data_IF_583574036824
#
_entry.id   IF_583574036824
#
_cell.length_a   1.000
_cell.length_b   1.000
_cell.length_c   1.000
_cell.angle_alpha   90.00
_cell.angle_beta   90.00
_cell.angle_gamma   90.00
#
_symmetry.space_group_name_H-M   'P 1'
#
loop_
_entity.id
_entity.type
_entity.pdbx_description
1 polymer ?
#
# COMPACT_ATOMS: atom_id res chain seq x y z
N UNK A 1 -0.46 -69.71 1.52
CA UNK A 1 -0.40 -69.35 -0.11
C UNK A 1 -1.86 -68.95 -0.33
N UNK A 2 -2.18 -67.36 -0.34
CA UNK A 2 -1.68 -66.23 -0.48
C UNK A 2 -2.19 -64.76 0.71
N UNK A 3 -0.60 -64.05 0.70
CA UNK A 3 -1.23 -62.81 1.33
C UNK A 3 -1.72 -61.82 0.09
N UNK A 4 -2.86 -61.00 1.07
CA UNK A 4 -3.63 -59.73 0.28
C UNK A 4 -3.11 -58.94 0.64
N UNK A 5 -2.20 -57.86 -0.73
CA UNK A 5 -1.64 -56.84 -0.44
C UNK A 5 -2.26 -55.78 -0.21
N UNK A 6 -2.33 -55.21 0.55
CA UNK A 6 -2.73 -53.67 0.80
C UNK A 6 -2.11 -53.01 -0.37
N UNK A 7 -2.96 -51.85 -0.90
CA UNK A 7 -2.22 -51.02 -1.91
C UNK A 7 -2.48 -50.06 -1.33
N UNK A 8 -1.78 -49.05 -0.54
CA UNK A 8 -1.22 -48.33 0.12
C UNK A 8 -1.27 -46.85 -0.85
N UNK A 9 -1.66 -46.26 -2.11
CA UNK A 9 -1.27 -45.07 -2.65
C UNK A 9 -1.52 -43.63 -1.82
N UNK A 10 0.38 -43.65 -1.21
CA UNK A 10 0.46 -42.31 -1.06
C UNK A 10 0.76 -41.10 -2.40
N UNK A 11 -0.48 -40.36 -2.74
CA UNK A 11 -0.24 -39.34 -3.25
C UNK A 11 0.26 -38.21 -2.31
N UNK A 12 2.06 -38.02 -2.93
CA UNK A 12 2.36 -36.84 -2.09
C UNK A 12 2.25 -35.93 -3.64
N UNK A 13 1.08 -35.01 -3.12
CA UNK A 13 1.30 -33.56 -4.11
C UNK A 13 2.26 -32.98 -3.59
N UNK A 14 3.91 -32.74 -3.87
CA UNK A 14 4.73 -31.76 -4.04
C UNK A 14 4.04 -30.10 -4.39
N UNK A 15 3.76 -29.39 -3.73
CA UNK A 15 3.35 -28.19 -4.42
C UNK A 15 5.01 -27.83 -4.37
N UNK A 16 5.34 -27.86 -5.74
CA UNK A 16 6.27 -26.66 -6.42
C UNK A 16 5.88 -25.55 -6.04
N UNK A 17 5.91 -24.48 -4.63
CA UNK A 17 5.88 -23.05 -4.78
C UNK A 17 6.67 -22.40 -5.80
N UNK A 18 6.23 -22.28 -6.87
CA UNK A 18 7.22 -21.04 -7.67
C UNK A 18 7.45 -19.39 -6.93
N UNK A 19 9.01 -19.87 -6.57
CA UNK A 19 9.05 -18.36 -5.70
C UNK A 19 9.05 -17.76 -7.03
N UNK A 20 8.31 -16.90 -7.60
CA UNK A 20 8.02 -16.07 -8.45
C UNK A 20 8.94 -15.34 -8.14
N UNK A 21 10.01 -14.55 -9.34
CA UNK A 21 11.24 -13.35 -9.16
C UNK A 21 10.13 -12.23 -9.00
N UNK A 22 9.76 -11.33 -7.62
CA UNK A 22 9.30 -10.49 -7.76
C UNK A 22 10.29 -9.22 -8.38
N UNK A 23 9.72 -8.43 -9.09
CA UNK A 23 10.83 -7.17 -9.32
C UNK A 23 11.03 -6.67 -8.34
N UNK A 24 12.73 -5.83 -8.58
CA UNK A 24 13.02 -4.87 -7.97
C UNK A 24 12.35 -3.57 -7.71
N UNK A 25 11.73 -3.15 -6.77
CA UNK A 25 11.33 -1.98 -6.06
C UNK A 25 11.82 -0.69 -6.82
N UNK A 26 10.90 0.29 -7.46
CA UNK A 26 11.83 1.63 -7.69
C UNK A 26 12.15 2.29 -5.96
N UNK A 27 11.04 1.89 -4.99
CA UNK A 27 11.21 2.35 -3.79
C UNK A 27 11.18 1.38 -3.15
N UNK A 28 12.05 1.38 -1.88
CA UNK A 28 11.58 -0.02 -0.51
C UNK A 28 12.17 0.68 0.83
N UNK A 29 10.70 0.88 1.19
CA UNK A 29 11.25 1.36 2.69
C UNK A 29 11.03 0.34 3.82
N UNK A 30 11.65 -0.86 4.27
CA UNK A 30 11.64 -1.24 5.48
C UNK A 30 11.07 -0.49 6.52
N UNK A 31 11.37 0.79 6.87
CA UNK A 31 11.51 1.10 8.56
C UNK A 31 12.29 0.41 9.24
N UNK A 32 13.51 -0.18 9.64
CA UNK A 32 14.13 -0.82 10.09
C UNK A 32 14.90 0.42 10.91
N UNK A 33 14.62 1.20 11.63
CA UNK A 33 15.39 1.79 12.19
C UNK A 33 15.32 4.00 11.66
N UNK A 34 14.98 3.56 10.18
CA UNK A 34 15.54 4.40 9.29
C UNK A 34 14.01 5.11 8.94
N UNK A 35 13.80 6.15 8.13
CA UNK A 35 12.76 6.51 6.94
C UNK A 35 13.31 6.52 5.41
N UNK A 36 14.56 6.64 5.50
CA UNK A 36 15.21 6.40 4.55
C UNK A 36 14.95 4.89 3.00
N UNK A 37 14.19 5.05 2.21
CA UNK A 37 14.47 3.50 1.55
C UNK A 37 15.64 3.15 1.39
N UNK A 38 15.33 1.60 1.82
CA UNK A 38 16.47 0.84 1.51
C UNK A 38 17.60 0.75 0.20
N UNK A 39 16.91 0.77 -1.05
CA UNK A 39 17.70 1.18 -2.30
C UNK A 39 17.78 2.78 -2.73
N UNK A 40 17.79 3.60 -1.69
CA UNK A 40 18.01 4.64 -1.89
C UNK A 40 17.90 5.71 -0.82
N UNK A 41 19.52 5.51 -0.09
CA UNK A 41 19.37 5.90 1.64
C UNK A 41 19.80 7.32 1.56
N UNK A 42 20.24 7.76 0.54
CA UNK A 42 20.19 9.74 0.26
C UNK A 42 19.32 10.28 0.09
N UNK A 43 17.60 9.79 -0.48
CA UNK A 43 16.97 10.35 0.00
C UNK A 43 15.68 10.80 0.99
N UNK A 44 15.74 11.69 1.62
CA UNK A 44 15.92 12.79 2.45
C UNK A 44 13.84 12.67 2.39
N UNK A 45 13.42 12.46 3.91
CA UNK A 45 12.23 12.29 4.27
C UNK A 45 12.19 13.58 5.52
N UNK A 46 11.33 14.81 5.29
CA UNK A 46 10.71 15.74 5.42
C UNK A 46 9.55 14.98 6.42
N UNK A 47 9.61 15.18 8.01
CA UNK A 47 9.06 14.78 8.93
C UNK A 47 8.05 15.63 10.04
N UNK A 48 7.24 15.33 10.40
CA UNK A 48 6.40 16.16 11.18
C UNK A 48 5.59 15.59 12.37
N UNK A 49 5.46 16.03 13.41
CA UNK A 49 4.18 15.13 14.25
C UNK A 49 4.83 13.97 15.30
N UNK A 50 4.10 13.15 15.50
CA UNK A 50 4.87 11.84 16.73
C UNK A 50 5.13 10.87 15.52
N UNK A 51 6.29 10.24 15.53
CA UNK A 51 6.85 9.74 14.60
C UNK A 51 7.72 8.47 15.72
N UNK A 52 7.36 7.36 15.60
CA UNK A 52 8.23 6.29 16.24
C UNK A 52 8.64 5.08 15.64
N UNK A 53 10.04 4.07 15.97
CA UNK A 53 9.63 2.68 15.37
C UNK A 53 9.06 1.60 16.43
N UNK A 54 8.38 0.95 15.93
CA UNK A 54 7.76 -0.28 16.65
C UNK A 54 8.16 -1.55 16.11
N UNK A 55 7.96 -2.59 16.73
CA UNK A 55 7.51 -3.99 16.10
C UNK A 55 6.91 -4.16 14.85
N UNK A 56 7.11 -4.17 13.78
CA UNK A 56 6.60 -4.17 12.35
C UNK A 56 5.92 -5.74 11.69
N UNK A 57 5.68 -5.51 11.02
CA UNK A 57 5.33 -7.08 9.76
C UNK A 57 6.56 -7.40 9.87
N UNK A 58 7.87 -7.14 9.37
CA UNK A 58 9.04 -7.68 9.57
C UNK A 58 10.52 -6.69 10.02
N UNK A 59 10.62 -6.74 11.13
CA UNK A 59 11.80 -6.18 11.72
C UNK A 59 10.82 -4.98 12.64
N UNK A 60 11.26 -3.53 11.97
CA UNK A 60 10.68 -2.77 12.82
C UNK A 60 9.65 -1.99 12.04
N UNK A 61 8.54 -1.31 12.18
CA UNK A 61 7.78 -0.19 11.22
C UNK A 61 7.68 1.05 11.96
N UNK A 62 7.62 1.73 10.92
CA UNK A 62 7.44 3.29 11.23
C UNK A 62 5.74 3.45 11.80
N UNK A 63 5.86 4.05 13.22
CA UNK A 63 4.18 4.34 13.56
C UNK A 63 3.92 5.31 13.59
N UNK A 64 3.05 6.31 12.90
CA UNK A 64 2.58 7.50 12.71
C UNK A 64 1.38 7.90 13.56
N UNK A 65 1.57 8.89 14.54
CA UNK A 65 -0.10 9.18 15.54
C UNK A 65 -0.13 10.10 16.18
N UNK A 66 -1.31 10.78 15.83
CA UNK A 66 -1.87 11.80 16.03
C UNK A 66 -1.79 12.92 14.60
N UNK A 67 -3.11 14.01 14.17
CA UNK A 67 -3.11 14.89 13.14
C UNK A 67 -1.53 15.68 13.05
N UNK A 68 -1.33 15.52 11.94
CA UNK A 68 -0.23 16.52 11.38
C UNK A 68 1.06 15.82 11.91
N UNK A 69 0.79 14.11 12.41
CA UNK A 69 2.03 13.60 11.94
C UNK A 69 2.12 13.00 10.05
N UNK A 70 3.23 13.55 9.71
CA UNK A 70 3.48 13.06 8.68
C UNK A 70 4.94 12.64 7.65
N UNK A 71 5.30 12.23 6.96
CA UNK A 71 6.42 11.58 6.73
C UNK A 71 6.27 12.12 5.15
N UNK A 72 7.25 13.06 4.53
CA UNK A 72 7.44 13.80 3.02
C UNK A 72 8.32 13.19 2.28
N UNK A 73 8.46 12.68 1.15
CA UNK A 73 9.57 12.76 0.53
C UNK A 73 9.67 13.08 -0.80
N UNK A 74 10.64 14.80 -0.88
CA UNK A 74 10.60 15.45 -1.65
C UNK A 74 11.28 15.05 -2.97
N UNK A 75 11.04 15.64 -4.35
CA UNK A 75 12.40 15.16 -5.45
C UNK A 75 12.73 13.86 -6.06
N UNK A 76 11.34 13.38 -5.56
CA UNK A 76 10.73 11.99 -6.08
C UNK A 76 10.95 11.87 -7.66
N UNK A 77 11.09 10.29 -8.53
CA UNK A 77 10.29 10.30 -9.57
C UNK A 77 9.42 9.15 -9.54
N UNK A 78 7.63 9.58 -9.03
CA UNK A 78 7.11 8.49 -9.22
C UNK A 78 6.69 8.05 -10.50
N UNK A 79 6.49 6.47 -10.32
CA UNK A 79 5.16 6.21 -11.25
C UNK A 79 4.28 6.88 -12.21
N UNK A 80 4.02 7.06 -13.52
CA UNK A 80 2.86 7.88 -14.06
C UNK A 80 1.95 6.97 -14.65
N UNK A 81 2.61 6.76 -15.56
CA UNK A 81 1.74 5.79 -16.72
C UNK A 81 1.35 4.13 -16.09
N UNK A 82 2.19 3.24 -15.39
CA UNK A 82 2.07 2.16 -14.73
C UNK A 82 3.05 2.01 -13.72
N UNK A 83 2.44 1.50 -12.47
CA UNK A 83 2.66 1.42 -10.92
C UNK A 83 2.42 0.49 -10.23
N UNK A 84 2.83 0.65 -8.84
CA UNK A 84 2.24 -0.66 -8.16
C UNK A 84 2.86 0.63 -6.56
N UNK A 85 1.52 0.22 -5.72
CA UNK A 85 2.24 0.72 -4.37
C UNK A 85 1.42 -0.12 -3.62
N UNK A 86 2.11 -0.43 -2.61
CA UNK A 86 1.79 -1.72 -1.89
C UNK A 86 2.36 -1.46 -0.33
N UNK A 87 2.03 -2.36 0.75
CA UNK A 87 2.65 -2.18 2.28
C UNK A 87 1.64 -2.76 2.65
N UNK A 88 2.33 -3.17 4.12
CA UNK A 88 1.66 -3.37 5.91
C UNK A 88 1.61 -2.51 6.08
N UNK A 89 0.29 -2.44 6.56
CA UNK A 89 -0.18 -1.45 8.19
C UNK A 89 -0.78 -1.96 8.96
N UNK A 90 -0.66 -1.53 10.06
CA UNK A 90 -1.48 -2.04 11.27
C UNK A 90 -2.27 -1.07 12.09
N UNK A 91 -3.57 -0.38 12.01
CA UNK A 91 -4.49 0.35 12.21
C UNK A 91 -4.46 0.49 13.55
N UNK A 92 -4.07 1.80 14.20
CA UNK A 92 -4.12 1.73 15.72
C UNK A 92 -5.56 3.05 15.71
N UNK A 93 -6.98 2.43 15.27
CA UNK A 93 -7.96 3.38 14.89
C UNK A 93 -8.62 3.25 16.22
N UNK A 94 -9.62 4.10 16.99
CA UNK A 94 -10.17 4.41 17.99
C UNK A 94 -11.32 3.50 17.48
N UNK A 95 -12.00 2.75 18.61
CA UNK A 95 -13.18 2.02 17.88
C UNK A 95 -14.66 3.14 17.82
N UNK A 96 -14.66 4.47 18.64
CA UNK A 96 -15.26 5.46 18.47
C UNK A 96 -14.95 6.75 17.46
N UNK A 97 -16.13 7.76 17.16
CA UNK A 97 -15.65 8.69 17.05
C UNK A 97 -14.65 10.16 17.32
N UNK A 98 -13.90 10.40 17.03
CA UNK A 98 -13.79 11.08 15.38
C UNK A 98 -13.11 9.70 14.46
N UNK A 99 -13.95 9.09 13.36
CA UNK A 99 -13.13 8.22 12.86
C UNK A 99 -11.50 8.44 12.27
N UNK A 100 -11.48 9.55 12.26
CA UNK A 100 -9.90 9.53 11.77
C UNK A 100 -9.60 9.96 10.45
N UNK A 101 -8.52 10.25 10.00
CA UNK A 101 -8.15 10.38 8.68
C UNK A 101 -6.98 9.81 8.18
N UNK A 102 -6.69 9.03 6.96
CA UNK A 102 -4.96 9.18 7.12
C UNK A 102 -4.70 8.70 5.21
N UNK A 103 -4.01 9.83 4.94
CA UNK A 103 -3.22 9.70 3.64
C UNK A 103 -2.13 8.20 3.90
N UNK A 104 -2.32 7.33 2.50
CA UNK A 104 -1.28 6.42 3.07
C UNK A 104 -0.79 6.41 1.79
N UNK A 105 -1.02 7.08 0.44
CA UNK A 105 0.01 7.65 -0.39
C UNK A 105 -0.98 8.31 -1.24
N UNK A 106 -0.14 9.68 -1.32
CA UNK A 106 -0.36 10.65 -2.52
C UNK A 106 0.80 10.66 -3.45
N UNK A 107 0.69 10.74 -4.79
CA UNK A 107 1.26 11.03 -5.81
C UNK A 107 0.79 12.79 -5.85
N UNK A 108 1.99 13.84 -5.98
CA UNK A 108 2.08 14.97 -6.22
C UNK A 108 3.08 15.16 -7.30
N UNK A 109 2.09 16.83 -7.82
CA UNK A 109 3.60 17.66 -8.07
C UNK A 109 3.88 18.40 -7.60
N UNK A 110 5.43 19.51 -7.36
CA UNK A 110 5.62 20.43 -7.19
C UNK A 110 4.76 21.48 -6.62
N UNK A 111 3.83 21.45 -6.85
CA UNK A 111 2.67 22.75 -6.83
C UNK A 111 1.38 22.25 -5.74
N UNK A 112 1.64 20.89 -5.28
CA UNK A 112 0.97 20.40 -4.72
C UNK A 112 -0.22 19.33 -5.32
N UNK A 113 -0.85 19.75 -6.13
CA UNK A 113 -1.36 19.39 -7.36
C UNK A 113 -1.46 17.26 -7.16
N UNK A 114 -2.43 16.97 -5.81
CA UNK A 114 -2.45 15.81 -6.02
C UNK A 114 -3.58 14.85 -7.59
N UNK A 115 -2.53 13.89 -7.70
CA UNK A 115 -2.88 13.11 -9.34
C UNK A 115 -3.87 11.70 -9.19
N UNK A 116 -2.50 11.19 -7.79
CA UNK A 116 -3.50 9.86 -7.34
C UNK A 116 -3.22 9.81 -5.53
N UNK A 117 -4.63 9.33 -4.76
CA UNK A 117 -4.33 8.78 -3.64
C UNK A 117 -5.09 7.35 -3.30
N UNK A 118 -4.76 6.72 -2.25
CA UNK A 118 -5.59 6.16 -1.39
C UNK A 118 -5.02 7.08 -0.26
N UNK A 119 -6.22 7.02 0.50
CA UNK A 119 -6.83 7.15 1.90
C UNK A 119 -7.54 6.85 2.47
N UNK A 120 -7.74 6.87 3.62
CA UNK A 120 -8.85 6.96 4.55
C UNK A 120 -9.48 8.13 5.40
N UNK A 121 -11.15 8.34 5.37
CA UNK A 121 -11.76 9.43 5.37
C UNK A 121 -12.83 8.84 6.24
N UNK A 122 -13.71 10.06 6.51
CA UNK A 122 -14.66 9.93 7.45
C UNK A 122 -15.63 11.02 6.58
N UNK A 123 -17.44 10.36 6.37
CA UNK A 123 -18.25 11.26 6.09
C UNK A 123 -19.65 10.88 6.06
N UNK A 124 -20.46 11.77 6.35
CA UNK A 124 -22.08 11.57 6.98
C UNK A 124 -21.63 9.98 8.13
N UNK A 125 -20.87 10.25 8.63
CA UNK A 125 -20.85 9.09 9.70
C UNK A 125 -20.46 7.88 9.42
N UNK A 126 -19.70 7.47 8.07
CA UNK A 126 -19.49 6.52 7.45
C UNK A 126 -17.72 6.87 7.22
N UNK A 127 -17.01 5.82 7.08
CA UNK A 127 -15.43 5.98 7.05
C UNK A 127 -15.37 4.46 6.10
N UNK A 128 -14.53 4.63 5.06
CA UNK A 128 -14.01 3.93 3.97
C UNK A 128 -12.63 4.12 3.85
N UNK A 129 -12.21 3.77 2.50
CA UNK A 129 -10.57 3.53 1.97
C UNK A 129 -11.51 4.27 0.43
N UNK A 130 -10.68 5.71 0.62
CA UNK A 130 -11.45 5.91 -1.25
C UNK A 130 -9.70 6.06 -2.07
N UNK A 131 -10.26 6.15 -2.87
CA UNK A 131 -9.01 5.61 -4.18
C UNK A 131 -9.14 7.07 -5.10
N UNK A 132 -8.21 7.36 -5.87
CA UNK A 132 -8.71 8.66 -6.87
C UNK A 132 -7.33 8.90 -7.79
N UNK A 133 -7.43 9.35 -8.92
CA UNK A 133 -6.81 9.03 -9.67
C UNK A 133 -7.20 10.36 -10.74
N UNK A 134 -6.43 10.90 -11.31
CA UNK A 134 -6.96 12.45 -12.14
C UNK A 134 -5.81 12.26 -13.32
N UNK A 135 -6.27 12.82 -14.86
CA UNK A 135 -5.83 13.09 -15.51
C UNK A 135 -4.70 14.04 -15.92
N UNK A 136 -4.58 14.54 -16.75
CA UNK A 136 -3.42 15.69 -17.15
C UNK A 136 -4.00 16.95 -16.52
N UNK A 137 -5.02 16.88 -17.04
CA UNK A 137 -6.58 17.98 -17.02
C UNK A 137 -7.07 18.37 -15.38
N UNK A 138 -6.69 17.31 -14.49
CA UNK A 138 -7.57 17.04 -13.47
C UNK A 138 -9.45 16.71 -13.93
N UNK A 139 -9.64 15.82 -14.33
CA UNK A 139 -10.62 15.26 -14.46
C UNK A 139 -10.40 13.86 -13.88
N UNK A 140 -11.49 13.35 -13.16
CA UNK A 140 -10.91 12.29 -12.25
C UNK A 140 -11.72 11.60 -12.89
N UNK A 141 -10.66 10.07 -13.01
CA UNK A 141 -10.36 9.12 -13.87
C UNK A 141 -11.05 7.65 -13.56
N UNK A 142 -10.88 7.65 -11.81
CA UNK A 142 -10.99 6.38 -10.41
C UNK A 142 -11.24 7.56 -9.60
N UNK A 143 -12.45 6.98 -8.83
CA UNK A 143 -12.78 7.45 -7.85
C UNK A 143 -13.78 6.39 -7.42
N UNK A 144 -13.51 5.81 -6.32
CA UNK A 144 -14.02 4.51 -6.29
C UNK A 144 -13.76 4.14 -4.87
N UNK A 145 -14.65 3.65 -3.71
CA UNK A 145 -14.60 2.83 -1.88
C UNK A 145 -14.57 1.79 -2.20
N UNK A 146 -13.92 1.59 -1.09
CA UNK A 146 -14.21 0.09 -0.81
C UNK A 146 -14.39 0.07 1.18
N UNK A 147 -14.37 -0.73 1.57
CA UNK A 147 -15.32 -0.67 2.99
C UNK A 147 -13.64 -0.30 4.00
N UNK A 148 -14.56 0.00 4.87
CA UNK A 148 -13.27 0.54 5.98
C UNK A 148 -12.90 -0.16 6.95
N UNK A 149 -11.40 -0.32 7.25
CA UNK A 149 -11.22 -1.58 8.22
C UNK A 149 -11.22 -1.28 9.74
N UNK A 150 -12.13 -1.87 9.96
CA UNK A 150 -12.95 -1.50 11.56
C UNK A 150 -11.64 -2.03 12.89
N UNK A 151 -10.97 -3.61 12.39
CA UNK A 151 -10.06 -4.05 13.55
C UNK A 151 -8.83 -3.29 13.57
N UNK A 152 -9.01 -3.26 14.91
CA UNK A 152 -7.27 -2.51 15.29
C UNK A 152 -6.45 -3.51 15.11
N UNK A 153 -5.31 -3.00 15.97
CA UNK A 153 -4.43 -3.98 16.02
C UNK A 153 -3.56 -4.97 14.99
N UNK A 154 -4.11 -5.60 14.08
CA UNK A 154 -3.73 -6.13 13.21
C UNK A 154 -3.22 -5.80 12.35
N UNK A 155 -2.47 -6.56 11.28
CA UNK A 155 -1.89 -6.37 10.15
C UNK A 155 -2.40 -6.85 9.04
N UNK A 156 -2.86 -5.82 8.04
CA UNK A 156 -3.46 -5.68 6.37
C UNK A 156 -2.35 -5.55 5.72
N UNK A 157 -2.43 -6.17 4.68
CA UNK A 157 -1.82 -5.43 3.61
C UNK A 157 -2.58 -4.63 2.16
N UNK A 158 -2.38 -3.93 1.46
CA UNK A 158 -2.55 -3.17 1.46
C UNK A 158 -1.87 -2.70 -0.53
N UNK A 159 -2.69 -3.12 -1.38
CA UNK A 159 -1.79 -2.72 -2.93
C UNK A 159 -3.09 -1.88 -3.81
N UNK A 160 -2.05 -0.99 -4.63
CA UNK A 160 -3.38 -0.21 -5.24
C UNK A 160 -2.02 -0.42 -6.71
N UNK A 161 -2.81 -0.70 -7.53
CA UNK A 161 -2.16 -1.05 -9.08
C UNK A 161 -2.79 -0.27 -10.18
N UNK A 162 -2.01 0.41 -10.52
CA UNK A 162 -2.56 1.23 -12.03
C UNK A 162 -1.88 0.93 -13.36
N UNK A 163 -2.77 1.46 -14.40
CA UNK A 163 -1.98 0.98 -15.75
C UNK A 163 -3.02 1.61 -16.89
N UNK A 164 -2.06 3.64 -16.87
CA UNK A 164 -3.29 4.57 -17.66
C UNK A 164 -3.57 4.28 -19.13
N UNK A 165 -3.39 2.82 -19.14
CA UNK A 165 -3.92 2.27 -20.91
C UNK A 165 -5.00 1.31 -20.54
N UNK A 166 -5.41 0.59 -19.25
CA UNK A 166 -6.04 -0.23 -19.19
C UNK A 166 -7.05 -0.41 -17.56
N UNK A 167 -6.74 0.20 -16.58
CA UNK A 167 -7.18 0.22 -15.07
C UNK A 167 -6.49 0.26 -14.18
N UNK A 168 -7.55 0.61 -12.50
CA UNK A 168 -6.81 0.60 -11.60
C UNK A 168 -7.59 -0.18 -10.61
N UNK A 169 -6.64 -0.87 -10.06
CA UNK A 169 -7.36 -1.92 -8.94
C UNK A 169 -6.73 -1.75 -7.06
N UNK A 170 -7.34 -1.77 -6.68
CA UNK A 170 -6.84 -1.99 -5.18
C UNK A 170 -7.14 -3.17 -4.78
N UNK A 171 -6.55 -3.67 -4.01
CA UNK A 171 -6.03 -5.28 -3.35
C UNK A 171 -6.12 -4.93 -2.12
N UNK A 172 -6.54 -5.97 -1.34
CA UNK A 172 -6.64 -6.06 0.54
C UNK A 172 -6.75 -7.59 0.99
N UNK A 173 -5.29 -7.23 1.28
CA UNK A 173 -4.70 -8.75 1.59
C UNK A 173 -4.61 -9.79 0.58
N UNK A 174 -4.34 -9.65 -0.52
CA UNK A 174 -3.88 -10.40 -1.94
C UNK A 174 -5.40 -10.36 -2.68
N UNK A 175 -6.71 -9.61 -2.50
CA UNK A 175 -7.56 -10.35 -2.65
C UNK A 175 -8.40 -8.36 -3.33
N UNK A 176 -8.24 -8.61 -4.77
CA UNK A 176 -9.08 -7.54 -5.52
C UNK A 176 -10.57 -6.93 -4.94
N UNK A 177 -10.49 -5.71 -4.36
CA UNK A 177 -11.61 -5.19 -3.62
C UNK A 177 -12.50 -3.98 -5.03
N UNK A 178 -11.88 -3.70 -5.56
CA UNK A 178 -12.07 -2.31 -6.15
C UNK A 178 -11.17 -2.60 -7.88
N UNK A 179 -12.22 -3.03 -9.43
CA UNK A 179 -11.19 -2.61 -10.39
C UNK A 179 -12.05 -1.52 -11.33
N UNK A 180 -11.59 -0.16 -11.50
CA UNK A 180 -11.66 0.61 -12.86
C UNK A 180 -11.12 0.34 -13.82
N UNK A 181 -11.73 0.20 -14.98
CA UNK A 181 -11.46 -0.17 -16.50
C UNK A 181 -11.55 1.27 -17.07
N UNK A 182 -10.25 2.02 -17.27
CA UNK A 182 -9.99 3.52 -17.69
C UNK A 182 -8.74 3.65 -18.17
N UNK A 183 -8.55 4.51 -19.16
CA UNK A 183 -7.46 5.04 -19.21
C UNK A 183 -7.49 6.62 -19.13
N UNK A 184 -6.17 7.07 -19.24
CA UNK A 184 -6.33 8.38 -18.80
C UNK A 184 -4.69 8.92 -19.72
N UNK A 185 -4.73 10.35 -20.20
CA UNK A 185 -3.15 10.92 -20.07
C UNK A 185 -2.93 11.14 -18.91
N UNK A 186 -1.48 10.72 -18.95
CA UNK A 186 -0.35 11.05 -18.00
C UNK A 186 -0.09 12.42 -17.69
N UNK A 187 0.30 13.38 -16.36
CA UNK A 187 0.59 14.24 -16.47
C UNK A 187 1.95 14.69 -16.90
N UNK A 188 1.89 15.93 -17.48
CA UNK A 188 3.31 16.40 -17.98
C UNK A 188 4.41 16.22 -16.98
N UNK A 189 3.85 16.70 -15.82
CA UNK A 189 4.79 16.91 -14.36
C UNK A 189 4.95 15.94 -13.75
N UNK A 190 6.35 15.61 -13.70
CA UNK A 190 6.70 14.55 -12.16
C UNK A 190 5.59 14.30 -11.26
N UNK A 191 5.05 13.13 -10.89
CA UNK A 191 4.88 12.88 -9.76
C UNK A 191 6.14 13.12 -8.55
N UNK A 192 6.34 14.30 -8.35
CA UNK A 192 7.96 14.36 -7.10
C UNK A 192 8.00 14.37 -5.61
N UNK A 193 6.37 14.13 -4.84
CA UNK A 193 6.42 14.07 -3.70
C UNK A 193 5.32 13.00 -3.32
N UNK A 194 6.02 11.99 -2.70
CA UNK A 194 5.15 10.90 -1.72
C UNK A 194 4.85 11.23 -0.53
N UNK A 195 3.64 11.64 0.11
CA UNK A 195 3.13 12.24 0.85
C UNK A 195 2.11 11.15 1.92
N UNK A 196 2.58 10.98 3.35
CA UNK A 196 1.68 10.11 4.21
C UNK A 196 1.54 11.19 5.46
N UNK A 197 0.30 10.76 5.61
CA UNK A 197 -0.25 11.75 6.64
C UNK A 197 -1.37 11.47 7.69
N UNK A 198 -1.55 11.53 9.03
CA UNK A 198 -2.82 11.48 9.81
C UNK A 198 -3.07 13.22 9.58
N UNK A 199 -4.43 13.21 8.93
CA UNK A 199 -5.24 14.60 8.77
C UNK A 199 -6.20 14.77 9.75
N UNK A 200 -6.49 13.58 10.58
CA UNK A 200 -7.81 14.11 11.56
C UNK A 200 -7.73 12.63 12.36
N UNK A 201 -8.42 13.29 13.56
CA UNK A 201 -8.57 12.13 14.43
C UNK A 201 -7.07 12.00 15.53
N UNK A 202 -7.28 11.56 16.47
CA UNK A 202 -6.24 10.81 17.61
C UNK A 202 -6.46 9.18 17.44
N UNK A 203 -5.75 9.17 16.26
CA UNK A 203 -5.66 7.60 15.86
C UNK A 203 -3.94 7.38 15.72
N UNK A 204 -3.53 6.47 15.31
CA UNK A 204 -2.05 5.86 14.78
C UNK A 204 -2.32 4.91 13.89
N UNK A 205 -1.17 4.57 12.74
CA UNK A 205 -1.19 3.75 12.01
C UNK A 205 0.42 3.40 12.12
N UNK A 206 0.14 2.32 12.00
CA UNK A 206 2.43 1.13 11.64
C UNK A 206 2.15 1.34 10.21
N UNK A 207 3.31 1.84 9.66
CA UNK A 207 3.33 0.94 8.25
C UNK A 207 4.41 0.34 7.83
N UNK A 208 4.96 -1.06 7.42
CA UNK A 208 6.23 -1.92 7.44
C UNK A 208 5.96 -2.31 5.70
N UNK A 209 7.35 -2.43 5.20
CA UNK A 209 7.15 -3.28 3.78
C UNK A 209 6.62 -2.83 2.71
N UNK A 210 7.04 -0.73 2.97
CA UNK A 210 6.43 -0.51 1.97
C UNK A 210 7.41 -0.43 0.66
N UNK A 211 6.66 -0.29 -0.50
CA UNK A 211 7.04 -1.05 -1.52
C UNK A 211 6.62 0.22 -3.01
N UNK A 212 7.05 0.18 -3.81
CA UNK A 212 6.59 1.43 -4.83
C UNK A 212 6.98 0.87 -6.33
N UNK A 213 6.81 0.20 -7.29
CA UNK A 213 7.08 -0.54 -8.56
C UNK A 213 6.59 0.64 -9.71
N UNK A 214 7.63 0.43 -10.93
CA UNK A 214 7.11 1.17 -11.93
C UNK A 214 6.85 -0.11 -12.98
N UNK A 215 6.00 -1.22 -12.26
CA UNK A 215 5.41 -1.78 -13.23
C UNK A 215 3.73 -2.07 -12.17
N UNK A 216 2.77 -2.09 -13.47
CA UNK A 216 1.61 -2.79 -13.10
C UNK A 216 1.61 -4.25 -12.34
N UNK A 217 1.73 -4.62 -11.34
CA UNK A 217 2.25 -5.92 -10.62
C UNK A 217 1.09 -6.83 -11.43
N UNK A 218 0.73 -8.01 -11.46
CA UNK A 218 -0.18 -8.97 -11.62
C UNK A 218 -0.51 -9.70 -10.57
N UNK A 219 -1.92 -9.92 -10.26
CA UNK A 219 -2.77 -10.18 -9.02
C UNK A 219 -2.06 -11.38 -8.95
N UNK A 220 -1.10 -12.56 -9.19
CA UNK A 220 -0.73 -13.47 -8.28
C UNK A 220 0.45 -13.34 -7.64
N UNK A 221 1.26 -11.82 -7.99
CA UNK A 221 2.52 -11.27 -7.39
C UNK A 221 2.12 -10.53 -6.34
N UNK A 222 1.01 -9.82 -6.55
CA UNK A 222 0.27 -9.53 -4.98
C UNK A 222 0.03 -10.49 -4.17
N UNK A 223 -0.86 -11.23 -4.55
CA UNK A 223 -1.03 -12.63 -3.51
C UNK A 223 -0.05 -13.46 -3.26
N UNK A 224 1.22 -13.47 -4.29
CA UNK A 224 2.64 -14.42 -3.19
C UNK A 224 3.05 -13.00 -2.21
N UNK A 225 3.08 -12.04 -2.54
CA UNK A 225 3.48 -11.12 -1.59
C UNK A 225 3.07 -11.26 -0.08
N UNK A 226 1.64 -11.26 -0.39
CA UNK A 226 0.52 -11.03 0.81
C UNK A 226 0.83 -12.23 1.56
N UNK A 227 1.11 -13.47 1.24
CA UNK A 227 1.16 -14.66 1.70
C UNK A 227 3.21 -15.02 2.15
N UNK A 228 4.08 -13.85 2.22
CA UNK A 228 5.52 -13.96 2.58
C UNK A 228 5.09 -13.83 4.37
N UNK A 229 5.38 -14.56 4.82
CA UNK A 229 5.43 -14.52 6.08
C UNK A 229 6.08 -13.10 7.06
N UNK A 230 5.73 -12.65 7.98
CA UNK A 230 6.42 -11.37 8.31
C UNK A 230 7.31 -12.56 9.73
N UNK A 231 7.71 -11.38 10.57
CA UNK A 231 8.41 -11.46 11.92
C UNK A 231 7.36 -12.31 12.69
N UNK A 232 7.39 -13.43 13.29
CA UNK A 232 6.89 -14.23 14.64
C UNK A 232 7.04 -13.27 16.00
#
# INVERSE_FOLDING_TARGET
>A
MQLSKFFILFILIALKLFSADLPVPLLYFSFNGTLAPENKPEQKCEKSGEISFIEGYKGQAVYIKNPKSALRYPDMTLPGEKGTVMFWFKPDWKEKAPVGGVWFYTARNKAWKTYMDIYRADWEGRSFFQVRMYDNTWQRKADKQIDDIKESGKWYHLALVWDSSSSIVVYLNGEPKTRTETSWSVPDDTFSLLHIEITKGEIGVALDEYKIFDQALPANLIQAIFTEPGTR
#
